data_IF_082468761935
#
_entry.id   IF_082468761935
#
_cell.length_a   1.000
_cell.length_b   1.000
_cell.length_c   1.000
_cell.angle_alpha   90.00
_cell.angle_beta   90.00
_cell.angle_gamma   90.00
#
_symmetry.space_group_name_H-M   'P 1'
#
loop_
_entity.id
_entity.type
_entity.pdbx_description
1 polymer ?
#
# COMPACT_ATOMS: atom_id res chain seq x y z
N UNK A 1 -11.65 -14.21 -0.95
CA UNK A 1 -11.46 -15.50 0.49
C UNK A 1 -10.66 -16.70 -0.39
N UNK A 2 -11.91 -17.10 -1.06
CA UNK A 2 -11.81 -18.41 -1.74
C UNK A 2 -10.47 -18.11 -2.76
N UNK A 3 -10.25 -17.59 -3.69
CA UNK A 3 -9.06 -17.65 -4.88
C UNK A 3 -8.19 -17.71 -3.83
N UNK A 4 -7.66 -16.81 -3.16
CA UNK A 4 -6.50 -16.61 -1.87
C UNK A 4 -6.32 -18.04 -1.45
N UNK A 5 -6.90 -18.64 -1.03
CA UNK A 5 -7.36 -20.03 -0.46
C UNK A 5 -6.51 -21.12 -1.41
N UNK A 6 -7.38 -20.95 -2.73
CA UNK A 6 -6.95 -21.99 -3.78
C UNK A 6 -5.62 -22.27 -4.41
N UNK A 7 -4.86 -20.30 -4.16
CA UNK A 7 -3.36 -20.49 -4.87
C UNK A 7 -2.24 -20.69 -3.64
N UNK A 8 -3.02 -20.55 -2.42
CA UNK A 8 -2.30 -21.15 -1.51
C UNK A 8 -0.72 -20.42 -1.06
N UNK A 9 -0.52 -19.31 -2.02
CA UNK A 9 0.69 -18.29 -2.13
C UNK A 9 0.42 -17.59 -0.80
N UNK A 10 0.00 -16.98 0.14
CA UNK A 10 -0.58 -16.36 0.95
C UNK A 10 -0.62 -16.75 2.38
N UNK A 11 -1.16 -18.23 2.40
CA UNK A 11 -0.96 -19.21 3.35
C UNK A 11 0.27 -19.61 3.89
N UNK A 12 1.34 -19.25 2.60
CA UNK A 12 3.31 -20.36 3.06
C UNK A 12 3.78 -18.73 3.20
N UNK A 13 3.18 -17.17 3.35
CA UNK A 13 3.72 -16.13 2.92
C UNK A 13 4.52 -15.63 4.50
N UNK A 14 5.55 -15.32 4.86
CA UNK A 14 6.03 -15.05 6.39
C UNK A 14 6.02 -13.64 6.10
N UNK A 15 6.49 -13.14 5.30
CA UNK A 15 6.55 -11.24 5.06
C UNK A 15 5.73 -10.58 5.52
N UNK A 16 6.78 -9.45 5.16
CA UNK A 16 6.04 -8.18 5.86
C UNK A 16 4.75 -7.93 4.16
N UNK A 17 3.61 -7.59 4.40
CA UNK A 17 2.12 -7.75 3.42
C UNK A 17 1.67 -5.86 3.52
N UNK A 18 2.07 -5.90 2.26
CA UNK A 18 1.28 -4.06 1.80
C UNK A 18 -0.05 -4.06 1.63
N UNK A 19 -1.21 -3.69 1.78
CA UNK A 19 -2.47 -4.16 1.43
C UNK A 19 -2.79 -2.74 1.79
N UNK A 20 -4.57 -2.28 0.93
CA UNK A 20 -5.07 -1.30 1.23
C UNK A 20 -6.14 -1.02 1.87
N UNK A 21 -6.14 -1.79 2.88
CA UNK A 21 -7.29 -2.09 4.14
C UNK A 21 -8.12 -3.72 3.80
N UNK A 22 -7.68 -4.08 3.20
CA UNK A 22 -8.48 -5.37 2.55
C UNK A 22 -8.38 -5.94 4.18
N UNK A 23 -9.83 -6.27 4.82
CA UNK A 23 -9.42 -6.86 6.04
C UNK A 23 -9.02 -8.40 6.55
N UNK A 24 -9.45 -9.19 4.54
CA UNK A 24 -9.07 -10.70 4.76
C UNK A 24 -7.18 -10.36 4.70
N UNK A 25 -6.75 -9.82 4.00
CA UNK A 25 -4.63 -9.72 4.51
C UNK A 25 -4.94 -9.85 5.47
N UNK A 26 -5.13 -9.53 6.78
CA UNK A 26 -4.78 -9.34 8.06
C UNK A 26 -4.46 -11.08 8.60
N UNK A 27 -5.13 -12.18 8.09
CA UNK A 27 -5.30 -13.69 8.14
C UNK A 27 -3.12 -13.97 8.08
N UNK A 28 -2.78 -13.11 7.01
CA UNK A 28 -1.51 -13.57 5.84
C UNK A 28 -0.51 -12.95 6.25
N UNK A 29 0.69 -13.65 6.32
CA UNK A 29 2.12 -12.97 6.37
C UNK A 29 1.93 -12.88 8.11
N UNK A 30 3.75 -11.80 8.15
CA UNK A 30 4.27 -11.72 10.07
C UNK A 30 3.65 -10.36 9.98
N UNK A 31 3.87 -9.53 9.34
CA UNK A 31 3.25 -7.85 9.97
C UNK A 31 2.38 -7.64 8.78
N UNK A 32 1.88 -5.86 8.77
CA UNK A 32 0.81 -5.11 7.61
C UNK A 32 1.43 -4.27 7.91
N UNK A 33 1.41 -3.48 6.63
CA UNK A 33 1.72 -2.21 6.35
C UNK A 33 0.31 -1.57 5.27
N UNK A 34 -0.51 -0.49 5.93
CA UNK A 34 -1.54 -0.01 5.13
C UNK A 34 -0.76 0.93 4.46
N UNK A 35 -1.15 1.07 2.73
CA UNK A 35 -0.81 1.91 1.74
C UNK A 35 -1.50 3.56 1.95
N UNK A 36 -0.27 4.21 2.92
CA UNK A 36 -0.69 5.95 3.28
C UNK A 36 -1.39 6.60 1.93
N UNK A 37 -1.07 6.20 1.20
CA UNK A 37 -1.57 6.75 -0.33
C UNK A 37 -3.48 6.75 -0.49
N UNK A 38 -3.68 5.30 -0.30
CA UNK A 38 -5.20 4.93 0.52
C UNK A 38 -6.06 5.66 1.65
N UNK A 39 -5.01 5.80 2.95
CA UNK A 39 -5.44 6.80 4.09
C UNK A 39 -5.34 7.77 3.44
N UNK A 40 -4.11 8.61 2.70
CA UNK A 40 -4.42 10.16 2.70
C UNK A 40 -5.58 10.32 1.41
N UNK A 41 -6.45 9.29 0.36
CA UNK A 41 -7.69 9.34 -0.08
C UNK A 41 -8.67 9.93 1.32
N UNK A 42 -8.66 8.62 1.94
CA UNK A 42 -9.69 8.91 3.01
C UNK A 42 -9.57 9.69 3.93
N UNK A 43 -8.43 10.45 4.53
CA UNK A 43 -8.24 11.77 4.96
C UNK A 43 -8.92 13.07 3.65
N UNK A 44 -8.52 12.59 2.68
CA UNK A 44 -8.84 14.38 1.86
C UNK A 44 -10.67 14.15 1.71
N UNK A 45 -11.36 13.02 1.60
CA UNK A 45 -12.57 12.81 1.82
C UNK A 45 -13.17 13.36 2.67
N UNK A 46 -12.39 13.06 3.69
CA UNK A 46 -12.81 13.49 5.12
C UNK A 46 -12.95 14.47 5.39
N UNK A 47 -11.89 15.35 4.79
CA UNK A 47 -11.81 16.53 4.95
C UNK A 47 -13.10 17.48 3.75
N UNK A 48 -12.89 17.42 2.87
CA UNK A 48 -13.91 17.78 2.11
C UNK A 48 -15.24 17.38 2.76
N UNK A 49 -16.02 15.89 3.21
CA UNK A 49 -17.26 16.61 4.00
C UNK A 49 -17.59 17.13 5.21
N UNK A 50 -16.72 17.05 6.49
CA UNK A 50 -16.96 17.89 7.69
C UNK A 50 -16.49 19.00 7.79
N UNK A 51 -15.65 19.01 6.71
CA UNK A 51 -14.96 20.43 6.96
C UNK A 51 -13.63 20.78 8.21
N UNK A 52 -13.42 19.52 8.83
CA UNK A 52 -12.58 19.14 10.11
C UNK A 52 -11.16 19.97 9.62
N UNK A 53 -10.25 20.18 10.57
CA UNK A 53 -9.05 20.33 10.16
C UNK A 53 -8.07 19.19 10.43
N UNK A 54 -8.22 18.26 11.04
CA UNK A 54 -7.35 16.81 12.10
C UNK A 54 -7.05 16.32 10.58
N UNK A 55 -8.06 15.98 9.61
CA UNK A 55 -7.99 15.21 8.82
C UNK A 55 -6.55 15.79 7.66
N UNK A 56 -6.71 17.00 7.15
CA UNK A 56 -5.57 17.73 6.56
C UNK A 56 -4.67 17.88 7.07
N UNK A 57 -4.42 17.90 8.53
CA UNK A 57 -3.26 18.09 9.53
C UNK A 57 -2.35 16.16 9.24
N UNK A 58 -3.13 15.85 9.29
CA UNK A 58 -2.95 13.69 9.20
C UNK A 58 -2.34 13.86 8.08
N UNK A 59 -3.02 13.99 7.06
CA UNK A 59 -2.45 13.99 5.67
C UNK A 59 -0.83 14.47 5.39
N UNK A 60 -0.94 15.80 5.87
CA UNK A 60 0.18 16.55 5.90
C UNK A 60 1.30 16.28 6.74
N UNK A 61 1.10 15.45 7.53
CA UNK A 61 1.97 15.23 8.30
C UNK A 61 2.64 13.68 7.63
N UNK A 62 1.55 12.93 7.47
CA UNK A 62 2.30 11.73 6.73
C UNK A 62 3.28 12.10 5.38
N UNK A 63 2.61 12.96 4.76
CA UNK A 63 3.50 13.27 3.45
C UNK A 63 5.31 13.64 3.43
N UNK A 64 4.72 14.73 4.89
CA UNK A 64 6.17 15.30 5.31
C UNK A 64 6.80 14.41 5.87
N UNK A 65 6.41 13.31 6.63
CA UNK A 65 6.98 12.17 7.11
C UNK A 65 8.10 11.08 5.59
N UNK A 66 6.76 10.84 5.11
CA UNK A 66 7.73 10.36 3.67
C UNK A 66 8.73 11.33 3.09
N UNK A 67 8.52 12.45 2.93
CA UNK A 67 9.78 13.59 2.35
C UNK A 67 10.93 13.49 3.26
N UNK A 68 10.55 13.61 4.55
CA UNK A 68 12.01 13.70 5.42
C UNK A 68 12.59 12.31 5.41
N UNK A 69 11.77 10.74 5.62
CA UNK A 69 12.70 9.47 5.29
C UNK A 69 13.18 9.49 4.17
N UNK A 70 12.64 9.94 3.29
CA UNK A 70 13.42 9.87 1.51
C UNK A 70 14.61 10.45 1.32
N UNK A 71 14.97 11.90 2.25
CA UNK A 71 15.77 12.77 1.85
C UNK A 71 17.18 11.79 3.44
N UNK A 72 16.75 11.27 4.09
CA UNK A 72 17.52 10.33 5.39
C UNK A 72 17.92 8.95 4.46
N UNK A 73 17.74 8.45 3.73
CA UNK A 73 17.59 7.30 2.60
C UNK A 73 18.56 7.66 1.66
N UNK A 74 18.02 9.17 1.05
CA UNK A 74 19.70 9.28 -0.23
C UNK A 74 20.79 9.76 0.76
N UNK A 75 20.81 9.76 2.33
CA UNK A 75 22.07 9.59 2.73
C UNK A 75 22.30 8.52 3.90
N UNK A 76 21.55 7.11 3.05
CA UNK A 76 22.06 5.54 3.46
C UNK A 76 21.67 5.50 4.84
N UNK A 77 20.58 6.34 5.61
CA UNK A 77 20.00 6.02 7.02
C UNK A 77 18.71 5.18 6.46
N UNK A 78 19.19 3.98 7.07
CA UNK A 78 17.74 2.82 6.94
C UNK A 78 16.47 2.90 7.66
N UNK A 79 16.83 3.78 9.26
CA UNK A 79 16.08 4.04 9.77
C UNK A 79 15.89 5.53 10.67
N UNK A 80 15.15 5.48 11.54
CA UNK A 80 14.55 6.39 12.21
C UNK A 80 15.45 6.15 13.95
N UNK A 81 15.63 6.54 14.39
CA UNK A 81 16.34 6.64 15.94
C UNK A 81 15.08 6.73 17.02
N UNK A 82 15.11 5.62 17.94
CA UNK A 82 13.82 5.68 18.86
C UNK A 82 13.24 7.05 19.35
N UNK A 83 14.15 7.99 20.10
CA UNK A 83 13.32 9.02 20.31
C UNK A 83 12.68 9.95 19.24
N UNK A 84 13.04 9.75 18.06
CA UNK A 84 12.44 10.97 16.86
C UNK A 84 11.17 9.76 16.62
N UNK A 85 11.37 7.99 17.13
CA UNK A 85 9.69 7.09 16.52
C UNK A 85 9.18 8.26 17.41
N UNK A 86 9.24 8.15 18.95
CA UNK A 86 8.54 8.18 19.82
C UNK A 86 8.10 10.29 19.97
N UNK A 87 8.72 10.88 19.10
CA UNK A 87 8.28 12.07 19.27
C UNK A 87 7.21 12.11 17.74
N UNK A 88 7.37 11.22 16.89
CA UNK A 88 6.31 11.00 15.56
C UNK A 88 4.93 10.54 15.94
N UNK A 89 5.27 9.37 16.57
CA UNK A 89 4.24 8.41 17.33
C UNK A 89 3.42 9.58 18.14
N UNK A 90 3.68 10.26 19.34
CA UNK A 90 3.08 11.40 19.75
C UNK A 90 2.15 12.33 18.96
N UNK A 91 3.24 12.45 18.45
CA UNK A 91 2.45 13.93 17.20
C UNK A 91 1.33 13.04 16.53
N UNK A 92 1.33 12.12 16.31
CA UNK A 92 0.43 11.30 15.27
C UNK A 92 -0.92 11.50 16.30
N UNK A 93 -0.44 10.81 17.43
CA UNK A 93 -1.83 10.59 18.66
C UNK A 93 -2.45 11.69 18.83
N UNK A 94 -1.92 13.30 19.26
CA UNK A 94 -2.38 14.72 18.91
C UNK A 94 -3.39 15.06 18.11
N UNK A 95 -3.17 14.36 17.13
CA UNK A 95 -3.46 14.54 15.54
C UNK A 95 -5.03 13.92 15.35
N UNK A 96 -4.95 12.47 16.13
CA UNK A 96 -6.15 11.64 16.23
C UNK A 96 -6.81 12.60 17.34
N UNK A 97 -6.42 12.97 18.48
CA UNK A 97 -6.76 13.58 19.79
C UNK A 97 -7.88 14.68 19.37
N UNK A 98 -7.00 15.31 18.70
CA UNK A 98 -8.12 16.63 17.94
C UNK A 98 -9.17 16.44 17.01
N UNK A 99 -8.94 15.34 16.21
CA UNK A 99 -9.93 14.45 15.49
C UNK A 99 -11.24 13.77 16.06
N UNK A 100 -10.73 13.76 17.43
CA UNK A 100 -12.28 12.94 18.11
C UNK A 100 -12.92 14.17 18.88
N UNK A 101 -11.87 15.36 19.23
CA UNK A 101 -12.82 16.14 19.70
C UNK A 101 -13.59 17.35 18.43
N UNK A 102 -12.70 17.63 17.08
CA UNK A 102 -13.58 18.06 16.23
C UNK A 102 -14.62 17.35 15.57
N UNK A 103 -14.97 16.54 15.67
CA UNK A 103 -15.78 14.84 15.41
C UNK A 103 -16.91 15.08 15.94
N UNK A 104 -17.03 14.99 17.47
CA UNK A 104 -18.39 15.57 18.75
C UNK A 104 -18.75 16.82 18.10
N UNK A 105 -18.39 17.67 17.33
CA UNK A 105 -18.92 18.93 16.60
C UNK A 105 -19.79 18.60 15.44
N UNK A 106 -19.41 17.74 14.61
CA UNK A 106 -20.20 17.47 13.61
C UNK A 106 -21.57 16.98 13.43
N UNK A 107 -22.48 18.01 12.71
CA UNK A 107 -24.22 17.36 13.40
C UNK A 107 -24.88 16.52 12.66
N UNK A 108 -23.99 16.25 11.31
CA UNK A 108 -24.71 15.25 10.40
C UNK A 108 -24.10 13.53 11.15
N UNK A 109 -25.42 12.61 11.57
CA UNK A 109 -25.32 11.85 12.37
C UNK A 109 -24.35 10.61 11.25
N UNK A 110 -24.53 10.80 10.25
CA UNK A 110 -23.82 9.87 8.93
C UNK A 110 -22.14 10.34 8.84
N UNK A 111 -22.05 11.37 8.60
CA UNK A 111 -20.70 12.10 8.40
C UNK A 111 -20.02 11.91 9.32
N UNK A 112 -20.53 12.13 10.69
CA UNK A 112 -19.84 12.10 12.29
C UNK A 112 -19.50 10.04 12.41
N UNK A 113 -20.51 9.34 12.62
CA UNK A 113 -19.93 8.19 12.76
C UNK A 113 -19.13 7.63 11.38
N UNK A 114 -19.04 7.98 10.08
CA UNK A 114 -17.90 7.80 8.98
C UNK A 114 -16.44 8.36 9.36
N UNK A 115 -16.54 9.80 9.64
CA UNK A 115 -15.20 10.28 10.39
C UNK A 115 -14.94 9.48 11.50
N UNK A 116 -15.84 8.89 12.62
CA UNK A 116 -15.19 7.65 13.41
C UNK A 116 -14.66 7.06 13.25
N UNK A 117 -15.06 6.13 12.39
CA UNK A 117 -14.91 4.81 11.77
C UNK A 117 -13.39 5.57 11.54
N UNK A 118 -13.21 6.38 10.67
CA UNK A 118 -11.58 6.81 10.24
C UNK A 118 -10.60 6.78 11.31
N UNK A 119 -11.30 7.77 12.30
CA UNK A 119 -10.12 8.11 13.44
C UNK A 119 -10.14 6.76 14.04
N UNK A 120 -10.92 5.75 14.36
CA UNK A 120 -10.97 4.56 15.40
C UNK A 120 -9.89 3.59 14.42
N UNK A 121 -9.94 3.55 13.23
CA UNK A 121 -9.11 2.84 11.75
C UNK A 121 -7.50 3.33 12.46
N UNK A 122 -7.24 4.91 12.03
CA UNK A 122 -6.12 5.16 12.46
C UNK A 122 -5.69 4.88 13.23
N UNK A 123 -6.41 4.95 14.62
CA UNK A 123 -5.65 4.52 16.31
C UNK A 123 -5.42 2.83 16.14
N UNK A 124 -6.30 2.43 15.39
CA UNK A 124 -5.92 0.71 15.74
C UNK A 124 -4.90 0.29 14.54
N UNK A 125 -5.07 1.27 13.92
CA UNK A 125 -3.78 0.62 12.81
C UNK A 125 -2.69 1.67 12.67
N UNK A 126 -2.04 2.82 14.05
CA UNK A 126 -0.99 3.35 13.55
C UNK A 126 0.08 2.95 13.27
N UNK A 127 0.72 1.37 14.04
CA UNK A 127 1.78 1.05 13.67
C UNK A 127 1.86 0.53 12.65
N UNK A 128 1.14 0.48 11.63
CA UNK A 128 0.99 -0.42 10.27
C UNK A 128 1.19 0.96 9.36
N UNK A 129 0.29 2.34 10.04
CA UNK A 129 0.79 3.57 8.82
C UNK A 129 2.05 3.98 9.17
N UNK A 130 2.79 3.62 10.55
CA UNK A 130 4.27 4.19 10.57
C UNK A 130 5.52 3.37 10.35
N UNK A 131 4.91 2.41 9.93
CA UNK A 131 5.70 1.14 9.78
C UNK A 131 6.93 1.72 8.81
N UNK A 132 6.92 2.73 7.72
CA UNK A 132 8.11 2.83 6.88
C UNK A 132 8.73 3.95 7.44
N UNK A 133 8.38 4.41 8.83
CA UNK A 133 9.80 5.04 9.80
C UNK A 133 10.71 3.92 10.48
N UNK A 134 9.99 3.24 10.75
CA UNK A 134 11.05 1.71 11.34
C UNK A 134 11.77 1.02 10.57
N UNK A 135 11.42 0.90 9.37
CA UNK A 135 12.27 0.22 8.44
C UNK A 135 12.14 0.71 7.22
N UNK A 136 13.12 1.87 6.24
CA UNK A 136 12.79 2.69 5.35
C UNK A 136 13.15 1.58 4.38
N UNK A 137 13.14 0.71 4.29
CA UNK A 137 12.89 -0.74 2.88
C UNK A 137 11.24 -1.42 3.12
N UNK A 138 10.35 -0.28 4.02
CA UNK A 138 9.04 -0.82 3.79
C UNK A 138 8.55 0.42 2.46
N UNK A 139 7.49 0.01 1.97
CA UNK A 139 7.26 1.04 0.98
C UNK A 139 6.04 2.01 1.86
N UNK A 140 5.66 3.39 1.52
CA UNK A 140 4.92 3.96 2.03
C UNK A 140 3.54 4.04 0.97
N UNK A 141 3.74 3.22 -0.04
CA UNK A 141 2.24 2.97 -0.44
C UNK A 141 2.51 1.87 -1.48
N UNK A 142 1.41 1.47 -1.83
CA UNK A 142 1.12 0.11 -2.65
C UNK A 142 1.50 0.03 -4.53
N UNK A 143 1.96 1.39 -4.68
CA UNK A 143 1.75 1.77 -5.89
C UNK A 143 2.38 0.82 -6.90
N UNK A 144 3.50 0.19 -6.65
CA UNK A 144 4.48 -1.13 -7.42
C UNK A 144 3.31 -2.20 -7.93
N UNK A 145 2.73 -2.40 -6.88
CA UNK A 145 2.24 -3.73 -7.28
C UNK A 145 0.57 -3.21 -8.10
N UNK A 146 0.00 -2.10 -7.70
CA UNK A 146 -0.92 -2.07 -8.31
C UNK A 146 -0.23 -1.25 -9.53
N UNK A 147 0.55 -0.91 -10.05
CA UNK A 147 1.27 -0.79 -11.57
C UNK A 147 1.50 -2.11 -11.98
N UNK A 148 2.05 -3.08 -11.55
CA UNK A 148 2.34 -4.68 -11.76
C UNK A 148 0.35 -4.45 -13.03
N UNK A 149 -0.90 -4.54 -11.85
CA UNK A 149 -1.89 -5.50 -12.62
C UNK A 149 -2.16 -4.36 -13.31
N UNK A 150 -2.01 -3.20 -13.37
CA UNK A 150 -2.56 -2.59 -14.57
C UNK A 150 -2.62 -2.27 -16.13
N UNK A 151 -2.20 -3.23 -16.40
CA UNK A 151 -2.27 -3.92 -17.70
C UNK A 151 -3.14 -4.92 -17.67
N UNK A 152 -3.55 -5.38 -16.95
CA UNK A 152 -4.49 -6.46 -16.58
C UNK A 152 -5.82 -5.48 -16.88
N UNK A 153 -6.10 -4.61 -16.16
CA UNK A 153 -7.56 -3.46 -15.93
C UNK A 153 -7.29 -2.82 -17.26
N UNK A 154 -6.28 -2.60 -18.48
CA UNK A 154 -6.03 -1.81 -19.26
C UNK A 154 -6.89 -2.60 -21.02
N UNK A 155 -6.09 -4.16 -20.72
CA UNK A 155 -6.43 -5.45 -21.15
C UNK A 155 -8.22 -5.08 -20.86
N UNK A 156 -8.80 -5.41 -19.75
CA UNK A 156 -9.95 -5.61 -19.39
C UNK A 156 -10.75 -5.06 -20.52
N UNK A 157 -10.67 -3.08 -19.53
CA UNK A 157 -10.64 -1.95 -20.60
C UNK A 157 -11.02 -1.93 -21.82
N UNK A 158 -9.82 -2.41 -22.69
CA UNK A 158 -10.27 -2.34 -24.41
C UNK A 158 -10.87 -3.53 -24.88
N UNK A 159 -10.64 -4.56 -24.72
CA UNK A 159 -11.45 -5.99 -25.16
C UNK A 159 -12.57 -6.29 -24.38
N UNK A 160 -13.10 -5.62 -23.04
CA UNK A 160 -13.79 -5.89 -22.52
C UNK A 160 -13.98 -7.20 -21.59
N UNK A 161 -13.19 -8.52 -21.84
CA UNK A 161 -12.79 -9.58 -21.50
C UNK A 161 -11.52 -10.30 -21.87
N UNK A 162 -11.13 -11.42 -21.13
CA UNK A 162 -10.12 -12.72 -22.20
C UNK A 162 -11.34 -13.47 -22.11
N UNK A 163 -10.74 -13.87 -23.85
CA UNK A 163 -11.64 -14.95 -24.66
C UNK A 163 -11.49 -15.89 -24.02
N UNK A 164 -10.76 -16.85 -23.14
CA UNK A 164 -10.30 -18.13 -22.64
C UNK A 164 -9.71 -17.56 -21.63
N UNK A 165 -10.40 -18.63 -20.60
CA UNK A 165 -9.38 -18.50 -19.11
C UNK A 165 -7.94 -18.74 -19.55
N UNK A 166 -7.29 -19.75 -20.07
CA UNK A 166 -6.27 -19.85 -20.71
C UNK A 166 -5.43 -18.97 -21.31
N UNK A 167 -6.17 -18.30 -22.07
CA UNK A 167 -5.48 -16.82 -23.23
C UNK A 167 -4.84 -15.76 -21.89
N UNK A 168 -5.53 -15.77 -20.55
CA UNK A 168 -5.72 -15.08 -19.29
C UNK A 168 -4.33 -15.56 -18.77
N UNK A 169 -4.44 -16.86 -18.28
CA UNK A 169 -3.15 -17.35 -17.79
C UNK A 169 -1.40 -17.04 -18.81
N UNK A 170 -1.63 -17.39 -20.18
CA UNK A 170 -0.81 -17.12 -21.21
C UNK A 170 -0.38 -15.81 -20.99
N UNK A 171 -0.92 -14.68 -20.90
CA UNK A 171 -0.90 -13.12 -20.72
C UNK A 171 -0.44 -13.11 -19.50
N UNK A 172 -1.05 -13.58 -18.49
CA UNK A 172 -0.09 -12.99 -16.98
C UNK A 172 0.62 -13.31 -16.61
N UNK A 173 1.10 -14.79 -17.05
CA UNK A 173 2.42 -15.31 -17.07
C UNK A 173 3.27 -14.87 -17.98
N UNK A 174 3.23 -14.42 -19.13
CA UNK A 174 4.11 -13.46 -19.79
C UNK A 174 4.06 -11.94 -19.12
N UNK A 175 3.24 -11.50 -18.47
CA UNK A 175 3.64 -10.12 -17.89
C UNK A 175 4.32 -10.41 -16.68
N UNK A 176 3.98 -11.44 -16.14
CA UNK A 176 4.97 -12.10 -14.68
C UNK A 176 6.62 -11.84 -14.84
N UNK A 177 6.35 -12.58 -15.93
CA UNK A 177 8.06 -12.88 -16.29
C UNK A 177 8.64 -11.28 -16.85
N UNK A 178 8.18 -10.68 -17.95
CA UNK A 178 8.68 -9.61 -18.20
C UNK A 178 8.75 -8.71 -17.08
N UNK A 179 7.99 -8.12 -16.17
CA UNK A 179 7.76 -7.78 -15.09
C UNK A 179 9.22 -7.64 -13.77
N UNK A 180 9.20 -9.16 -13.72
CA UNK A 180 10.13 -9.57 -12.80
C UNK A 180 11.76 -8.92 -13.47
N UNK A 181 11.69 -9.73 -15.07
CA UNK A 181 13.15 -9.19 -15.61
C UNK A 181 13.37 -7.39 -15.49
N UNK A 182 12.49 -7.12 -15.82
CA UNK A 182 12.42 -6.00 -15.37
C UNK A 182 12.94 -5.08 -14.24
N UNK A 183 12.35 -5.38 -13.08
CA UNK A 183 12.79 -5.51 -11.59
C UNK A 183 14.25 -5.77 -11.48
N UNK A 184 14.68 -6.84 -11.99
CA UNK A 184 16.21 -7.21 -12.05
C UNK A 184 16.56 -6.08 -12.58
N UNK A 185 16.95 -5.15 -13.25
CA UNK A 185 17.43 -4.59 -14.57
C UNK A 185 18.02 -5.03 -15.73
N UNK A 186 17.57 -6.58 -15.69
CA UNK A 186 17.61 -7.65 -16.80
C UNK A 186 17.21 -6.85 -18.18
N UNK A 187 17.84 -7.01 -19.37
CA UNK A 187 17.55 -6.67 -20.73
C UNK A 187 16.59 -7.86 -20.96
N UNK A 188 15.36 -7.68 -21.00
CA UNK A 188 14.09 -8.33 -21.39
C UNK A 188 14.13 -8.96 -22.58
N UNK A 189 14.49 -8.55 -23.61
CA UNK A 189 14.89 -9.28 -25.40
C UNK A 189 15.93 -10.07 -25.15
N UNK A 190 17.45 -10.18 -24.35
CA UNK A 190 18.11 -11.16 -24.59
C UNK A 190 17.60 -12.52 -23.99
N UNK A 191 16.91 -12.26 -22.51
CA UNK A 191 16.32 -13.06 -22.07
C UNK A 191 15.29 -13.88 -22.60
N UNK A 192 14.47 -13.60 -23.36
CA UNK A 192 13.71 -14.07 -24.31
C UNK A 192 13.97 -14.49 -25.20
N UNK A 193 15.22 -14.12 -25.98
CA UNK A 193 15.66 -14.87 -27.57
C UNK A 193 16.65 -16.15 -27.04
N UNK A 194 16.62 -16.22 -25.38
CA UNK A 194 16.89 -17.54 -24.92
C UNK A 194 16.37 -18.88 -25.00
N UNK A 195 14.67 -18.26 -24.79
CA UNK A 195 13.69 -19.71 -24.94
C UNK A 195 13.71 -19.94 -26.18
N UNK A 196 13.61 -19.30 -26.89
CA UNK A 196 14.06 -20.04 -28.78
C UNK A 196 15.34 -20.48 -29.10
N UNK A 197 16.52 -20.18 -28.03
CA UNK A 197 17.65 -20.81 -28.21
C UNK A 197 17.73 -22.32 -27.11
N UNK A 198 16.13 -22.61 -26.80
CA UNK A 198 16.36 -23.71 -25.53
C UNK A 198 17.19 -23.41 -24.73
N UNK A 199 17.76 -22.36 -24.13
CA UNK A 199 18.49 -21.98 -23.16
C UNK A 199 18.04 -21.56 -21.52
N UNK A 200 18.11 -21.92 -20.42
CA UNK A 200 17.28 -21.69 -19.21
C UNK A 200 16.97 -20.20 -19.72
N UNK A 201 16.38 -19.58 -18.83
CA UNK A 201 15.74 -17.78 -19.12
C UNK A 201 16.43 -18.19 -16.99
N UNK A 202 16.91 -17.11 -16.73
CA UNK A 202 17.09 -16.89 -14.83
C UNK A 202 16.03 -16.68 -14.30
N UNK A 203 15.13 -16.71 -13.81
CA UNK A 203 14.30 -15.88 -13.18
C UNK A 203 14.74 -15.85 -11.68
#
# INVERSE_FOLDING_TARGET
KKYIEETNILNRYTGKLVHDYETVMYNYGSKHIECNVHVSRYLKGCNENTKNKWALKMRTFLCQLNEYRKKLKAKEINKLKEKQLEKYSQRYDEILNEGYEENKKVKSKYLKQDEQRLLNRLKKYKENHLMFLYDFNVPFDNNLAERDIRHFKIKQKISGYFNSMEGMKIYSNIKSIIGTLKKQGTNFYNEISKIYKNIPVSI
#
